data_IF_630877318007
#
_entry.id   IF_630877318007
#
_cell.length_a   1.000
_cell.length_b   1.000
_cell.length_c   1.000
_cell.angle_alpha   90.00
_cell.angle_beta   90.00
_cell.angle_gamma   90.00
#
_symmetry.space_group_name_H-M   'P 1'
#
loop_
_entity.id
_entity.type
_entity.pdbx_description
1 polymer ?
#
# COMPACT_ATOMS: atom_id res chain seq x y z
N UNK A 1 -4.91 -18.93 -0.28
CA UNK A 1 -4.74 -18.02 -2.23
C UNK A 1 -6.15 -17.61 -1.79
N UNK A 2 -7.00 -18.16 -1.76
CA UNK A 2 -8.38 -17.94 -2.52
C UNK A 2 -9.27 -17.03 -1.65
N UNK A 3 -8.62 -16.36 -0.13
CA UNK A 3 -9.01 -15.15 0.25
C UNK A 3 -8.60 -13.73 -0.17
N UNK A 4 -7.22 -14.23 -0.25
CA UNK A 4 -6.45 -12.86 -1.31
C UNK A 4 -7.37 -12.23 -2.62
N UNK A 5 -7.46 -13.38 -3.41
CA UNK A 5 -7.88 -13.37 -4.64
C UNK A 5 -9.61 -12.70 -4.70
N UNK A 6 -10.14 -13.51 -3.70
CA UNK A 6 -11.58 -12.46 -2.97
C UNK A 6 -11.71 -11.13 -2.79
N UNK A 7 -10.21 -10.43 -2.27
CA UNK A 7 -9.89 -9.72 -1.75
C UNK A 7 -9.74 -8.30 -3.08
N UNK A 8 -8.96 -8.95 -3.62
CA UNK A 8 -8.45 -8.42 -4.85
C UNK A 8 -9.69 -7.89 -6.21
N UNK A 9 -9.98 -9.32 -6.21
CA UNK A 9 -11.21 -9.69 -6.99
C UNK A 9 -12.29 -8.07 -6.94
N UNK A 10 -12.84 -8.38 -5.64
CA UNK A 10 -13.84 -7.15 -4.74
C UNK A 10 -13.03 -5.32 -4.99
N UNK A 11 -12.24 -5.41 -4.86
CA UNK A 11 -11.37 -4.14 -4.94
C UNK A 11 -11.74 -3.91 -6.24
N UNK A 12 -11.28 -4.96 -7.15
CA UNK A 12 -11.45 -4.51 -8.80
C UNK A 12 -12.78 -3.81 -9.33
N UNK A 13 -13.80 -4.98 -8.98
CA UNK A 13 -15.54 -4.55 -8.86
C UNK A 13 -15.91 -3.72 -8.44
N UNK A 14 -15.47 -3.03 -7.50
CA UNK A 14 -15.92 -1.50 -6.85
C UNK A 14 -15.11 -0.79 -7.01
N UNK A 15 -14.10 -0.44 -7.76
CA UNK A 15 -13.51 0.14 -8.83
C UNK A 15 -13.82 0.43 -10.21
N UNK A 16 -14.40 -0.71 -10.69
CA UNK A 16 -15.35 -0.46 -12.01
C UNK A 16 -15.96 0.20 -11.78
N UNK A 17 -16.89 -0.08 -10.74
CA UNK A 17 -18.34 0.70 -10.45
C UNK A 17 -18.09 1.87 -10.22
N UNK A 18 -17.43 2.06 -9.35
CA UNK A 18 -17.27 3.71 -8.72
C UNK A 18 -16.85 4.68 -9.85
N UNK A 19 -15.31 4.28 -10.16
CA UNK A 19 -14.27 4.83 -10.83
C UNK A 19 -15.01 5.83 -11.95
N UNK A 20 -16.04 5.69 -12.56
CA UNK A 20 -16.53 6.44 -13.35
C UNK A 20 -17.34 8.20 -12.92
N UNK A 21 -18.04 7.34 -11.64
CA UNK A 21 -18.95 8.74 -11.04
C UNK A 21 -18.34 9.28 -10.65
N UNK A 22 -16.87 8.88 -10.02
CA UNK A 22 -15.97 9.79 -9.39
C UNK A 22 -15.29 10.53 -10.08
N UNK A 23 -14.71 10.07 -11.04
CA UNK A 23 -14.05 10.89 -12.41
C UNK A 23 -14.83 11.73 -12.80
N UNK A 24 -16.11 11.56 -13.23
CA UNK A 24 -17.12 12.75 -13.48
C UNK A 24 -17.30 13.86 -12.81
N UNK A 25 -17.67 13.51 -11.18
CA UNK A 25 -17.44 14.60 -10.04
C UNK A 25 -16.09 15.16 -10.52
N UNK A 26 -15.00 14.87 -10.52
CA UNK A 26 -13.74 15.07 -10.39
C UNK A 26 -13.75 16.17 -11.92
N UNK A 27 -14.66 15.56 -12.83
CA UNK A 27 -14.09 16.99 -14.50
C UNK A 27 -15.39 18.16 -14.07
N UNK A 28 -16.66 17.67 -13.52
CA UNK A 28 -17.14 18.73 -12.94
C UNK A 28 -16.51 19.84 -12.34
N UNK A 29 -15.59 19.05 -11.11
CA UNK A 29 -14.87 20.08 -10.35
C UNK A 29 -14.35 20.66 -10.60
N UNK A 30 -13.36 20.16 -11.95
CA UNK A 30 -11.84 20.81 -12.56
C UNK A 30 -12.51 21.85 -13.40
N UNK A 31 -13.54 21.61 -13.82
CA UNK A 31 -14.38 22.79 -14.60
C UNK A 31 -14.57 23.74 -13.76
N UNK A 32 -15.91 23.39 -13.28
CA UNK A 32 -16.53 24.62 -12.18
C UNK A 32 -15.75 25.60 -11.55
N UNK A 33 -14.59 25.36 -10.92
CA UNK A 33 -13.42 25.74 -10.33
C UNK A 33 -12.42 26.36 -11.55
N UNK A 34 -11.51 26.22 -12.59
CA UNK A 34 -11.66 26.87 -13.71
C UNK A 34 -11.98 27.69 -13.51
N UNK A 35 -13.17 27.57 -14.52
CA UNK A 35 -13.87 28.66 -14.72
C UNK A 35 -14.15 29.95 -13.39
N UNK A 36 -14.48 29.77 -12.28
CA UNK A 36 -14.01 30.92 -10.96
C UNK A 36 -12.95 31.69 -10.84
N UNK A 37 -11.77 30.50 -11.07
CA UNK A 37 -10.39 31.18 -11.27
C UNK A 37 -9.89 32.01 -12.24
N UNK A 38 -10.74 31.79 -13.61
CA UNK A 38 -10.49 32.19 -15.13
C UNK A 38 -11.31 33.72 -14.68
N UNK A 39 -12.52 34.09 -14.31
CA UNK A 39 -13.27 35.33 -14.40
C UNK A 39 -12.57 35.80 -13.29
N UNK A 40 -12.63 35.48 -12.13
CA UNK A 40 -11.15 35.90 -10.77
C UNK A 40 -10.19 36.43 -11.54
N UNK A 41 -9.21 35.81 -12.36
CA UNK A 41 -8.13 36.46 -12.60
C UNK A 41 -8.79 37.61 -14.11
N UNK A 42 -9.75 37.60 -14.64
CA UNK A 42 -9.96 38.76 -15.27
C UNK A 42 -10.27 39.95 -14.94
N UNK A 43 -10.88 39.74 -13.43
CA UNK A 43 -11.55 40.95 -13.10
C UNK A 43 -10.24 41.52 -12.43
N UNK A 44 -9.21 40.59 -11.52
CA UNK A 44 -8.00 41.64 -11.25
C UNK A 44 -7.13 41.95 -12.18
N UNK A 45 -7.14 41.41 -12.99
CA UNK A 45 -6.34 42.29 -14.66
C UNK A 45 -7.11 43.35 -14.77
N UNK A 46 -8.34 43.15 -15.07
CA UNK A 46 -9.44 44.73 -15.74
C UNK A 46 -8.75 45.58 -14.68
N UNK A 47 -8.98 45.38 -13.44
CA UNK A 47 -8.90 46.67 -11.96
C UNK A 47 -7.76 47.34 -12.13
N UNK A 48 -6.41 46.18 -12.26
CA UNK A 48 -5.00 46.79 -12.64
C UNK A 48 -4.63 47.68 -13.75
N UNK A 49 -5.64 47.23 -15.18
CA UNK A 49 -5.43 47.98 -16.36
C UNK A 49 -6.51 49.43 -16.17
N UNK A 50 -7.47 49.46 -14.91
CA UNK A 50 -8.13 50.93 -14.59
C UNK A 50 -7.19 51.29 -13.55
N UNK A 51 -6.33 51.23 -12.71
CA UNK A 51 -5.14 51.86 -11.87
C UNK A 51 -4.26 52.22 -12.76
N UNK A 52 -3.96 52.67 -13.91
CA UNK A 52 -2.64 52.88 -14.45
C UNK A 52 -1.48 51.40 -14.52
N UNK A 53 -1.79 50.60 -14.04
CA UNK A 53 -0.82 49.82 -14.40
C UNK A 53 -0.10 49.13 -15.59
N UNK A 54 0.51 48.21 -16.27
CA UNK A 54 1.07 47.87 -17.14
C UNK A 54 0.25 46.82 -18.07
N UNK A 55 -1.37 47.23 -17.71
CA UNK A 55 -2.36 46.61 -18.69
C UNK A 55 -2.07 45.09 -18.24
N UNK A 56 -2.89 43.59 -19.33
CA UNK A 56 -2.56 42.65 -18.68
C UNK A 56 -1.73 41.47 -18.96
N UNK A 57 -1.49 41.11 -18.03
CA UNK A 57 -0.08 40.25 -17.92
C UNK A 57 -0.28 38.57 -18.68
N UNK A 58 -0.21 38.98 -19.97
CA UNK A 58 -0.40 37.39 -20.93
C UNK A 58 0.36 36.23 -20.15
N UNK A 59 1.80 36.25 -20.01
CA UNK A 59 3.12 35.47 -19.25
C UNK A 59 2.02 34.50 -18.00
N UNK A 60 1.36 35.57 -16.87
CA UNK A 60 0.43 35.07 -16.08
C UNK A 60 -0.26 34.23 -16.14
N UNK A 61 -1.37 34.82 -17.03
CA UNK A 61 -2.64 34.05 -17.87
C UNK A 61 -1.98 32.83 -18.34
N UNK A 62 -0.98 32.51 -19.33
CA UNK A 62 -0.64 31.55 -20.02
C UNK A 62 -0.04 30.17 -19.02
N UNK A 63 0.72 31.02 -17.80
CA UNK A 63 1.13 29.93 -16.92
C UNK A 63 0.00 29.02 -16.47
N UNK A 64 -1.27 30.15 -15.60
CA UNK A 64 -2.00 29.47 -15.16
C UNK A 64 -3.48 28.80 -16.15
N UNK A 65 -3.05 28.89 -17.34
CA UNK A 65 -4.16 28.16 -18.41
C UNK A 65 -3.65 26.98 -18.78
N UNK A 66 -2.33 27.35 -18.54
CA UNK A 66 -1.31 25.87 -18.60
C UNK A 66 -1.92 24.79 -17.38
N UNK A 67 -1.76 25.51 -15.92
CA UNK A 67 -1.88 24.61 -14.94
C UNK A 67 -3.51 23.95 -14.82
N UNK A 68 -4.47 24.82 -15.05
CA UNK A 68 -5.64 24.41 -15.50
C UNK A 68 -6.04 23.19 -16.61
N UNK A 69 -5.24 23.31 -17.77
CA UNK A 69 -5.17 22.31 -19.19
C UNK A 69 -4.55 21.03 -18.30
N UNK A 70 -3.61 21.16 -17.60
CA UNK A 70 -2.72 19.68 -16.57
C UNK A 70 -3.67 19.58 -15.74
N UNK A 71 -4.26 20.13 -14.64
CA UNK A 71 -5.45 19.58 -14.09
C UNK A 71 -6.22 18.87 -14.91
N UNK A 72 -7.18 19.52 -16.00
CA UNK A 72 -7.99 18.54 -16.30
C UNK A 72 -7.92 17.65 -16.84
N UNK A 73 -6.45 17.27 -17.71
CA UNK A 73 -6.08 16.29 -18.59
C UNK A 73 -5.66 14.95 -17.26
N UNK A 74 -4.93 15.48 -16.38
CA UNK A 74 -5.00 14.55 -15.40
C UNK A 74 -6.27 14.01 -14.94
N UNK A 75 -7.10 14.51 -14.67
CA UNK A 75 -8.38 14.19 -14.44
C UNK A 75 -8.77 13.27 -15.61
N UNK A 76 -9.12 13.75 -16.81
CA UNK A 76 -9.95 13.02 -17.80
C UNK A 76 -8.98 12.12 -17.76
N UNK A 77 -7.36 11.47 -17.68
CA UNK A 77 -6.82 10.48 -18.28
C UNK A 77 -6.53 10.16 -16.73
N UNK A 78 -7.51 10.12 -15.94
CA UNK A 78 -6.88 9.28 -14.47
C UNK A 78 -7.16 7.57 -14.69
N UNK A 79 -8.54 7.20 -15.22
CA UNK A 79 -8.71 5.76 -15.67
C UNK A 79 -8.49 5.48 -16.96
N UNK A 80 -8.41 6.58 -17.86
CA UNK A 80 -8.87 5.99 -19.28
C UNK A 80 -7.05 6.59 -20.14
N UNK A 81 -7.21 5.74 -20.58
CA UNK A 81 -5.41 5.47 -21.46
C UNK A 81 -5.28 7.09 -22.04
N UNK A 82 -3.88 7.66 -21.98
CA UNK A 82 -3.38 8.78 -22.57
C UNK A 82 -2.96 8.44 -23.68
N UNK A 83 -3.85 9.12 -25.10
CA UNK A 83 -3.44 9.49 -25.99
C UNK A 83 -1.68 9.32 -26.66
N UNK A 84 -1.62 7.87 -27.39
CA UNK A 84 0.05 8.38 -27.36
C UNK A 84 1.09 7.38 -26.60
N UNK A 85 0.35 7.40 -24.93
CA UNK A 85 1.01 6.41 -24.00
C UNK A 85 0.92 4.94 -23.63
N UNK A 86 -0.33 4.99 -23.88
CA UNK A 86 -1.29 3.91 -23.94
C UNK A 86 -1.50 3.12 -22.76
N UNK A 87 -0.93 4.11 -21.46
CA UNK A 87 -1.87 3.84 -20.28
C UNK A 87 -2.35 5.05 -18.98
N UNK A 88 -3.23 4.78 -18.01
CA UNK A 88 -3.69 6.16 -17.58
C UNK A 88 -2.82 6.43 -16.20
N UNK A 89 -3.02 7.30 -15.54
CA UNK A 89 -2.44 8.26 -14.63
C UNK A 89 -2.62 6.61 -13.46
N UNK A 90 -3.41 6.48 -13.02
CA UNK A 90 -3.48 5.43 -12.36
C UNK A 90 -3.14 4.06 -12.48
N UNK A 91 -3.36 3.94 -13.85
CA UNK A 91 -2.78 2.36 -14.18
C UNK A 91 -1.19 2.55 -14.32
N UNK A 92 -0.58 3.90 -14.65
CA UNK A 92 0.68 3.77 -14.29
C UNK A 92 1.23 3.76 -12.78
N UNK A 93 0.93 3.84 -12.16
CA UNK A 93 1.04 4.07 -10.44
C UNK A 93 1.03 2.44 -10.01
N UNK A 94 0.02 1.86 -10.26
CA UNK A 94 -0.69 1.09 -10.12
C UNK A 94 0.68 -0.27 -10.27
N UNK A 95 0.23 0.29 -11.72
CA UNK A 95 1.06 -1.09 -12.57
C UNK A 95 2.78 -1.09 -12.53
N UNK A 96 2.91 0.45 -12.46
CA UNK A 96 4.71 0.25 -11.87
C UNK A 96 4.98 -0.12 -10.54
N UNK A 97 4.29 -0.12 -9.37
CA UNK A 97 4.08 -1.07 -8.47
C UNK A 97 4.44 -2.44 -8.46
N UNK A 98 3.14 -2.83 -9.23
CA UNK A 98 2.78 -4.14 -9.47
C UNK A 98 4.17 -4.66 -10.55
N UNK A 99 4.80 -3.97 -11.38
CA UNK A 99 5.84 -4.37 -11.98
C UNK A 99 7.07 -4.60 -10.87
N UNK A 100 7.27 -3.89 -10.06
CA UNK A 100 8.47 -3.48 -8.74
C UNK A 100 8.00 -5.35 -8.04
N UNK A 101 7.17 -5.24 -7.85
CA UNK A 101 7.00 -6.33 -6.87
C UNK A 101 6.55 -7.76 -7.76
N UNK A 102 7.03 -7.61 -9.23
CA UNK A 102 7.28 -8.88 -9.68
C UNK A 102 8.91 -9.28 -9.90
N UNK A 103 8.92 -8.11 -9.83
CA UNK A 103 10.61 -8.37 -10.00
C UNK A 103 10.70 -8.61 -8.43
N UNK A 104 10.76 -7.96 -7.87
CA UNK A 104 11.22 -8.04 -6.05
C UNK A 104 10.46 -9.74 -5.45
N UNK A 105 9.32 -9.95 -6.07
CA UNK A 105 8.95 -10.99 -4.80
C UNK A 105 8.27 -12.08 -5.92
N UNK A 106 9.45 -12.24 -7.24
CA UNK A 106 8.96 -13.26 -8.15
C UNK A 106 8.99 -14.48 -7.22
N UNK A 107 7.83 -15.04 -7.59
CA UNK A 107 7.32 -16.42 -7.01
C UNK A 107 7.27 -16.62 -5.35
N UNK A 108 7.83 -15.72 -4.54
CA UNK A 108 7.83 -15.43 -2.94
C UNK A 108 6.49 -15.75 -2.07
N UNK A 109 5.35 -15.13 -2.37
CA UNK A 109 4.00 -14.87 -1.83
C UNK A 109 4.07 -16.79 -1.84
N UNK A 110 3.80 -16.84 -3.03
CA UNK A 110 2.92 -18.48 -3.77
C UNK A 110 4.03 -19.59 -2.62
N UNK A 111 5.53 -19.61 -3.19
CA UNK A 111 6.40 -20.01 -1.96
C UNK A 111 5.80 -20.42 -0.85
N UNK A 112 5.63 -19.35 0.10
CA UNK A 112 5.57 -19.34 1.02
C UNK A 112 4.34 -19.85 1.17
N UNK A 113 3.12 -19.75 1.08
CA UNK A 113 1.91 -20.22 0.72
C UNK A 113 1.96 -21.75 0.91
N UNK A 114 2.59 -22.57 -0.29
CA UNK A 114 2.75 -23.48 -0.56
C UNK A 114 3.48 -24.31 0.64
N UNK A 115 4.72 -23.48 1.22
CA UNK A 115 5.44 -24.43 1.72
C UNK A 115 4.60 -24.55 3.38
N UNK A 116 4.02 -22.80 3.60
CA UNK A 116 3.45 -23.51 4.59
C UNK A 116 2.19 -24.22 4.70
N UNK A 117 1.35 -24.10 3.36
CA UNK A 117 0.16 -25.55 3.05
C UNK A 117 0.94 -26.93 3.56
N UNK A 118 1.52 -26.94 2.90
CA UNK A 118 2.55 -28.10 3.13
C UNK A 118 2.89 -28.69 4.88
N UNK A 119 3.42 -27.28 5.52
CA UNK A 119 3.77 -27.84 6.71
C UNK A 119 2.10 -27.69 7.56
N UNK A 120 1.46 -27.34 7.53
CA UNK A 120 -0.16 -27.45 7.54
C UNK A 120 -0.90 -28.87 7.45
N UNK A 121 0.08 -30.00 6.32
CA UNK A 121 -1.01 -31.10 6.17
C UNK A 121 -0.84 -32.17 6.94
N UNK A 122 0.13 -32.26 7.81
CA UNK A 122 0.83 -33.52 8.79
C UNK A 122 -0.25 -34.20 9.10
N UNK A 123 -1.39 -33.97 9.27
CA UNK A 123 -2.49 -34.10 9.83
C UNK A 123 -3.20 -35.85 9.64
N UNK A 124 -2.48 -36.36 7.89
CA UNK A 124 -2.94 -37.54 7.92
C UNK A 124 -2.11 -39.04 8.02
N UNK A 125 -0.45 -38.34 8.46
CA UNK A 125 -0.17 -39.43 8.56
C UNK A 125 0.82 -39.51 10.33
N UNK A 126 0.49 -38.47 10.55
CA UNK A 126 0.92 -38.40 12.11
C UNK A 126 -0.19 -39.11 13.11
N UNK A 127 -1.25 -39.08 12.84
CA UNK A 127 -2.32 -39.78 13.77
C UNK A 127 -1.93 -40.97 14.43
N UNK A 128 -1.29 -42.06 13.92
CA UNK A 128 -0.96 -43.13 14.85
C UNK A 128 0.09 -43.09 15.33
N UNK A 129 0.87 -42.47 15.56
CA UNK A 129 2.23 -41.43 16.52
C UNK A 129 1.16 -40.70 17.81
N UNK A 130 0.67 -39.43 17.49
CA UNK A 130 0.10 -38.70 18.45
C UNK A 130 -0.47 -39.21 19.41
N UNK A 131 -1.77 -40.35 18.67
CA UNK A 131 -2.62 -41.29 19.68
C UNK A 131 -1.53 -42.39 20.62
N UNK A 132 -0.78 -42.99 20.28
CA UNK A 132 0.84 -43.54 21.25
C UNK A 132 1.41 -42.32 22.13
N UNK A 133 1.02 -41.48 22.45
CA UNK A 133 1.73 -40.55 23.54
C UNK A 133 1.22 -38.78 23.30
N UNK A 134 0.59 -38.50 24.33
CA UNK A 134 -0.65 -36.78 24.57
C UNK A 134 1.04 -35.48 24.53
N UNK A 135 2.33 -36.04 24.73
CA UNK A 135 3.30 -34.89 24.44
C UNK A 135 3.06 -34.72 23.07
N UNK A 136 3.15 -35.64 22.04
CA UNK A 136 3.64 -35.30 20.66
C UNK A 136 2.39 -34.31 19.96
N UNK A 137 1.20 -34.82 20.47
CA UNK A 137 0.12 -34.62 20.22
C UNK A 137 0.02 -33.04 20.40
N UNK A 138 0.43 -32.63 21.39
CA UNK A 138 0.70 -31.36 22.31
C UNK A 138 1.56 -29.89 20.99
N UNK A 139 2.72 -30.64 21.25
CA UNK A 139 3.70 -30.65 20.22
C UNK A 139 3.17 -30.24 18.50
N UNK A 140 2.64 -31.18 18.13
CA UNK A 140 1.89 -31.12 16.97
C UNK A 140 0.96 -29.48 16.85
N UNK A 141 -0.07 -29.53 17.78
CA UNK A 141 -0.88 -28.68 18.04
C UNK A 141 -0.53 -27.41 17.67
N UNK A 142 0.93 -27.00 18.84
CA UNK A 142 1.47 -25.83 18.96
C UNK A 142 2.08 -25.30 17.60
N UNK A 143 2.56 -26.15 16.92
CA UNK A 143 3.02 -26.12 15.83
C UNK A 143 1.75 -25.36 14.33
N UNK A 144 1.31 -26.27 14.54
CA UNK A 144 0.29 -26.24 13.79
C UNK A 144 -0.44 -24.45 13.60
N UNK A 145 -0.65 -24.27 15.30
CA UNK A 145 -0.95 -22.87 15.61
C UNK A 145 -0.35 -21.78 15.36
N UNK A 146 1.06 -21.99 15.70
CA UNK A 146 1.93 -20.94 14.72
C UNK A 146 2.13 -21.06 13.72
N UNK A 147 2.13 -21.60 12.89
CA UNK A 147 2.26 -21.83 11.23
C UNK A 147 0.99 -20.92 10.79
N UNK A 148 0.06 -21.21 11.38
CA UNK A 148 -1.37 -20.79 11.34
C UNK A 148 -1.72 -19.29 11.22
N UNK A 149 -1.00 -18.81 12.73
CA UNK A 149 -0.75 -17.45 13.01
C UNK A 149 0.23 -16.60 11.96
N UNK A 150 1.14 -17.15 11.15
CA UNK A 150 1.67 -16.35 10.65
C UNK A 150 1.29 -16.10 9.24
N UNK A 151 0.64 -17.39 8.98
CA UNK A 151 -0.37 -17.19 7.32
C UNK A 151 -1.18 -16.31 7.21
N UNK A 152 -1.98 -15.79 8.61
CA UNK A 152 -2.73 -14.71 8.95
C UNK A 152 -2.43 -13.43 8.68
N UNK A 153 -1.41 -13.30 9.59
CA UNK A 153 -0.37 -12.28 9.51
C UNK A 153 -0.25 -11.66 8.11
N UNK A 154 0.46 -12.67 7.27
CA UNK A 154 0.84 -12.02 5.81
C UNK A 154 -0.88 -12.14 4.96
N UNK A 155 -1.65 -12.76 4.82
CA UNK A 155 -2.97 -12.25 4.66
C UNK A 155 -3.76 -11.01 4.84
N UNK A 156 -3.50 -10.81 5.97
CA UNK A 156 -4.01 -9.46 6.78
C UNK A 156 -3.00 -8.27 5.92
N UNK A 157 -1.95 -8.35 5.81
CA UNK A 157 -0.88 -7.11 5.28
C UNK A 157 -0.78 -6.82 4.27
N UNK A 158 -1.21 -7.71 3.02
CA UNK A 158 -1.55 -7.69 2.04
C UNK A 158 -2.71 -7.26 1.40
N UNK A 159 -4.14 -7.68 2.27
CA UNK A 159 -5.24 -7.12 2.02
C UNK A 159 -5.01 -5.68 2.88
N UNK A 160 -4.23 -5.50 3.60
CA UNK A 160 -4.80 -4.07 4.21
C UNK A 160 -3.86 -3.05 2.17
N UNK A 161 -2.95 -3.79 1.60
CA UNK A 161 -1.90 -3.12 0.92
C UNK A 161 -3.25 -2.74 -0.15
N UNK A 162 -3.69 -3.99 -0.59
CA UNK A 162 -4.60 -4.06 -1.89
C UNK A 162 -5.80 -3.07 -1.67
N UNK A 163 -6.61 -3.21 -0.70
CA UNK A 163 -7.78 -2.15 -0.20
C UNK A 163 -7.10 -0.65 -0.01
N UNK A 164 -5.94 -0.51 0.94
CA UNK A 164 -5.74 1.10 0.72
C UNK A 164 -5.41 1.69 -0.72
N UNK A 165 -4.74 1.11 -1.28
CA UNK A 165 -4.74 1.53 -2.88
C UNK A 165 -5.75 1.77 -3.39
N UNK A 166 -6.38 0.54 -3.75
CA UNK A 166 -7.80 0.70 -4.13
C UNK A 166 -8.52 1.97 -3.51
N UNK A 167 -8.75 2.49 -2.70
CA UNK A 167 -9.33 3.14 -1.71
C UNK A 167 -8.99 4.45 -1.94
N UNK A 168 -7.67 5.16 -2.22
CA UNK A 168 -7.13 6.43 -2.13
C UNK A 168 -6.86 6.75 -3.82
N UNK A 169 -6.54 5.56 -4.82
CA UNK A 169 -6.61 5.23 -5.81
C UNK A 169 -8.34 5.25 -6.63
N UNK A 170 -9.21 5.46 -5.78
CA UNK A 170 -10.71 5.97 -6.31
C UNK A 170 -11.42 7.35 -5.97
N UNK A 171 -11.02 7.95 -4.86
CA UNK A 171 -10.63 9.18 -4.59
C UNK A 171 -9.68 10.22 -5.71
N UNK A 172 -9.11 9.97 -6.18
CA UNK A 172 -7.88 10.69 -7.00
C UNK A 172 -8.38 11.53 -7.82
N UNK A 173 -9.43 11.63 -8.30
CA UNK A 173 -10.03 12.31 -8.96
C UNK A 173 -10.72 13.70 -8.48
N UNK A 174 -11.53 13.50 -7.49
CA UNK A 174 -11.96 14.68 -6.53
C UNK A 174 -10.35 15.28 -5.58
N UNK A 175 -9.53 14.79 -5.60
CA UNK A 175 -8.33 15.70 -5.21
C UNK A 175 -7.12 16.51 -6.50
N UNK A 176 -7.29 16.09 -7.37
CA UNK A 176 -6.32 16.59 -8.81
C UNK A 176 -6.92 18.04 -9.09
N UNK A 177 -8.53 18.25 -8.89
CA UNK A 177 -8.53 19.99 -8.99
C UNK A 177 -8.85 21.35 -8.05
N UNK A 178 -7.80 20.54 -6.65
CA UNK A 178 -7.34 21.50 -5.84
C UNK A 178 -5.94 21.93 -6.25
N UNK A 179 -5.15 21.51 -6.90
CA UNK A 179 -3.82 21.85 -7.78
C UNK A 179 -3.95 23.57 -8.28
N UNK A 180 -5.31 23.62 -8.91
CA UNK A 180 -5.62 24.81 -9.26
C UNK A 180 -5.67 26.32 -8.49
N UNK A 181 -5.08 25.75 -7.31
CA UNK A 181 -5.66 26.91 -6.02
C UNK A 181 -3.99 26.55 -5.41
N UNK A 182 -3.48 27.99 -5.11
CA UNK A 182 -2.25 27.72 -4.25
C UNK A 182 -2.19 27.16 -3.06
N UNK A 183 -3.34 27.53 -2.55
CA UNK A 183 -3.42 27.58 -0.72
C UNK A 183 -4.14 25.87 -0.33
N UNK A 184 -4.53 25.27 -1.85
CA UNK A 184 -5.41 23.94 -1.62
C UNK A 184 -4.57 22.48 -2.30
N UNK A 185 -3.32 23.17 -3.34
CA UNK A 185 -2.22 22.54 -3.34
C UNK A 185 -1.68 21.36 -2.67
N UNK A 186 -1.82 21.87 -1.37
CA UNK A 186 -1.65 20.32 0.17
C UNK A 186 -1.92 19.51 0.29
N UNK A 187 -3.69 19.33 -0.83
CA UNK A 187 -4.31 18.15 -0.51
C UNK A 187 -4.39 17.77 -1.90
N UNK A 188 -4.07 17.93 -3.10
CA UNK A 188 -3.16 17.38 -4.38
C UNK A 188 -2.27 16.38 -3.95
N UNK A 189 -0.63 17.28 -3.47
CA UNK A 189 0.15 16.62 -2.96
C UNK A 189 0.00 15.46 -1.85
N UNK A 190 -0.50 15.77 -0.69
CA UNK A 190 -1.09 15.10 0.27
C UNK A 190 -1.66 13.42 0.10
N UNK A 191 -2.46 13.56 -0.80
CA UNK A 191 -2.81 12.33 -1.82
C UNK A 191 -2.22 12.20 -2.82
N UNK A 192 -1.26 12.53 -3.49
CA UNK A 192 -0.87 12.01 -4.13
C UNK A 192 0.51 11.40 -3.54
N UNK A 193 1.15 11.41 -2.48
CA UNK A 193 2.15 10.96 -1.52
C UNK A 193 1.75 10.16 -0.90
N UNK A 194 0.18 9.69 -0.57
CA UNK A 194 -0.59 8.73 0.04
C UNK A 194 -0.30 7.48 -0.67
N UNK A 195 -1.23 7.90 -2.17
CA UNK A 195 -1.47 7.20 -3.09
C UNK A 195 0.06 6.30 -3.66
N UNK A 196 0.79 7.01 -3.78
CA UNK A 196 2.16 6.56 -4.23
C UNK A 196 2.47 5.32 -2.77
N UNK A 197 2.97 5.74 -1.83
CA UNK A 197 2.98 5.64 -0.47
C UNK A 197 2.16 4.23 -0.65
N UNK A 198 0.85 3.90 -0.51
CA UNK A 198 0.41 2.87 -0.47
C UNK A 198 0.88 1.75 -1.42
N UNK A 199 1.18 2.50 -3.13
CA UNK A 199 1.72 1.52 -4.04
C UNK A 199 3.20 0.99 -3.68
N UNK A 200 3.88 1.79 -2.93
CA UNK A 200 5.28 1.33 -2.44
C UNK A 200 5.13 0.36 -1.14
N UNK A 201 3.79 0.57 -0.81
CA UNK A 201 3.92 -0.43 0.51
C UNK A 201 3.52 -2.02 -0.38
N UNK A 202 2.99 -2.28 -1.33
CA UNK A 202 2.76 -3.30 -1.48
C UNK A 202 4.06 -3.82 -2.11
N UNK A 203 4.91 -3.12 -2.74
CA UNK A 203 6.63 -3.20 -3.27
C UNK A 203 7.11 -3.53 -1.54
N UNK A 204 7.60 -2.90 -0.67
CA UNK A 204 7.91 -3.37 0.19
C UNK A 204 7.68 -4.33 1.13
N UNK A 205 6.14 -4.61 1.34
CA UNK A 205 5.32 -6.05 1.54
C UNK A 205 5.86 -6.94 0.79
N UNK A 206 6.02 -6.86 -0.36
CA UNK A 206 6.99 -8.35 -1.38
C UNK A 206 8.02 -8.77 -1.01
N UNK A 207 8.95 -7.20 -1.24
CA UNK A 207 10.09 -7.38 -0.63
C UNK A 207 10.60 -8.55 0.32
N UNK A 208 9.86 -7.76 1.45
CA UNK A 208 9.98 -8.37 3.03
C UNK A 208 10.00 -9.95 2.60
N UNK A 209 8.44 -10.13 2.71
CA UNK A 209 8.14 -11.37 2.32
C UNK A 209 8.88 -12.90 1.51
N UNK A 210 9.71 -11.81 0.53
CA UNK A 210 10.72 -12.59 -0.49
C UNK A 210 12.09 -12.88 0.35
N UNK A 211 12.21 -11.95 1.54
CA UNK A 211 13.58 -12.53 2.46
C UNK A 211 12.91 -13.66 3.17
N UNK A 212 11.58 -13.12 3.98
CA UNK A 212 11.20 -14.45 4.76
C UNK A 212 10.99 -15.68 3.99
N UNK A 213 10.79 -15.67 2.69
CA UNK A 213 10.57 -17.23 2.13
C UNK A 213 11.95 -17.99 1.80
N UNK A 214 12.94 -16.86 1.53
CA UNK A 214 14.21 -17.38 1.85
C UNK A 214 14.81 -18.52 3.10
N UNK A 215 14.65 -17.47 4.26
CA UNK A 215 14.72 -17.85 5.94
C UNK A 215 13.92 -19.48 5.94
N UNK A 216 12.33 -19.13 5.92
CA UNK A 216 11.41 -20.07 6.06
C UNK A 216 12.05 -21.67 5.43
N UNK A 217 12.58 -21.49 4.06
CA UNK A 217 12.88 -22.30 3.37
C UNK A 217 14.25 -23.00 3.73
N UNK A 218 14.87 -22.65 4.26
CA UNK A 218 16.43 -23.31 4.66
C UNK A 218 16.38 -23.67 6.25
N UNK A 219 15.03 -23.04 6.89
CA UNK A 219 14.58 -23.73 8.02
C UNK A 219 13.74 -25.01 8.38
N UNK A 220 12.71 -24.82 7.86
CA UNK A 220 12.01 -25.57 7.36
C UNK A 220 12.58 -27.33 6.92
N UNK A 221 13.32 -27.36 5.97
CA UNK A 221 14.08 -28.28 5.02
C UNK A 221 14.76 -29.06 6.34
N UNK A 222 15.13 -27.95 7.60
CA UNK A 222 16.24 -29.14 8.24
C UNK A 222 15.06 -29.52 9.55
N UNK A 223 13.62 -29.32 9.69
CA UNK A 223 12.67 -29.81 10.54
C UNK A 223 11.83 -30.91 9.62
N UNK A 224 11.66 -30.95 8.50
CA UNK A 224 11.31 -32.30 7.83
C UNK A 224 11.80 -33.62 7.52
N UNK A 225 12.83 -33.67 8.60
CA UNK A 225 13.77 -34.73 8.92
C UNK A 225 12.46 -35.37 10.19
N UNK A 226 11.82 -36.93 9.25
CA UNK A 226 10.61 -37.34 9.91
C UNK A 226 10.46 -37.87 11.46
N UNK A 227 11.93 -37.59 12.12
CA UNK A 227 12.21 -37.77 13.73
C UNK A 227 10.74 -36.91 14.47
N UNK A 228 10.68 -37.72 15.53
CA UNK A 228 9.45 -37.00 16.21
C UNK A 228 10.44 -35.91 17.64
N UNK A 229 12.04 -36.48 17.57
CA UNK A 229 12.89 -35.88 18.39
C UNK A 229 13.68 -34.85 17.81
N UNK A 230 14.05 -34.49 16.62
CA UNK A 230 14.05 -33.30 16.14
C UNK A 230 13.13 -32.23 15.93
N UNK A 231 11.94 -32.49 15.61
CA UNK A 231 10.50 -31.85 15.53
C UNK A 231 10.66 -31.04 17.41
N UNK A 232 10.75 -31.67 18.54
CA UNK A 232 10.89 -31.16 19.93
C UNK A 232 12.46 -29.91 19.87
N UNK A 233 13.48 -30.96 19.87
CA UNK A 233 14.91 -29.90 19.81
C UNK A 233 14.95 -28.77 19.14
N UNK A 234 14.33 -28.41 17.57
CA UNK A 234 14.29 -26.99 17.34
C UNK A 234 12.70 -26.05 17.05
N UNK A 235 11.59 -26.87 17.80
CA UNK A 235 10.72 -26.09 18.50
C UNK A 235 10.82 -24.67 19.12
N UNK A 236 11.45 -24.57 19.69
CA UNK A 236 12.04 -23.25 20.18
C UNK A 236 12.26 -22.33 19.10
N UNK A 237 13.34 -22.68 18.37
CA UNK A 237 13.68 -21.80 17.16
C UNK A 237 12.69 -21.49 16.01
N UNK A 238 12.00 -22.35 15.91
CA UNK A 238 10.43 -22.23 14.77
C UNK A 238 9.76 -21.06 15.63
N UNK A 239 9.36 -21.04 17.29
CA UNK A 239 8.68 -20.06 17.80
C UNK A 239 8.99 -18.73 17.64
N UNK A 240 10.59 -18.93 17.69
CA UNK A 240 11.14 -17.33 17.29
C UNK A 240 11.40 -16.58 16.25
N UNK A 241 11.29 -17.80 15.37
CA UNK A 241 11.66 -17.31 13.99
C UNK A 241 10.37 -16.44 13.56
N UNK A 242 9.20 -17.07 14.05
CA UNK A 242 7.47 -17.00 14.03
C UNK A 242 7.45 -15.71 14.04
N UNK A 243 8.00 -15.52 15.73
CA UNK A 243 7.48 -14.00 16.37
C UNK A 243 8.37 -13.01 15.86
N UNK A 244 9.72 -13.10 15.07
CA UNK A 244 10.54 -12.19 14.74
C UNK A 244 9.79 -11.73 13.35
N UNK A 245 9.51 -12.83 12.50
CA UNK A 245 9.06 -12.57 11.09
C UNK A 245 7.16 -11.65 11.68
N UNK A 246 6.50 -12.21 12.40
CA UNK A 246 4.89 -11.28 12.91
C UNK A 246 5.45 -9.99 13.06
N UNK A 247 6.57 -10.29 14.13
CA UNK A 247 6.78 -8.66 14.43
C UNK A 247 7.61 -7.58 12.74
N UNK A 248 7.92 -8.42 12.06
CA UNK A 248 8.64 -7.27 10.96
C UNK A 248 7.66 -7.19 9.97
N UNK A 249 6.65 -8.08 10.08
CA UNK A 249 5.44 -7.98 9.39
C UNK A 249 4.38 -6.50 9.33
N UNK A 250 4.41 -6.21 10.42
CA UNK A 250 3.67 -5.41 11.79
C UNK A 250 4.53 -4.29 11.56
N UNK A 251 5.97 -4.25 11.05
CA UNK A 251 6.34 -2.95 10.89
C UNK A 251 6.60 -2.17 9.45
N UNK A 252 6.10 -3.19 8.15
CA UNK A 252 6.11 -3.21 6.92
C UNK A 252 5.40 -1.36 6.66
N UNK A 253 4.40 -1.36 8.00
CA UNK A 253 3.66 0.67 7.42
C UNK A 253 4.72 1.17 7.91
N UNK A 254 5.24 1.32 9.02
CA UNK A 254 6.42 2.21 9.16
C UNK A 254 7.91 2.27 8.32
N UNK A 255 8.09 1.27 8.00
CA UNK A 255 9.45 1.24 7.04
C UNK A 255 8.76 1.89 5.75
N UNK A 256 7.83 1.49 4.91
CA UNK A 256 6.92 2.39 3.74
C UNK A 256 6.73 4.67 4.72
N UNK A 257 6.27 4.28 5.88
CA UNK A 257 6.28 5.78 6.12
C UNK A 257 7.71 6.49 6.14
N UNK A 258 8.79 5.92 6.81
CA UNK A 258 9.99 6.15 6.97
C UNK A 258 10.78 6.53 5.23
N UNK A 259 10.34 5.31 4.52
CA UNK A 259 10.95 6.47 3.04
C UNK A 259 10.48 7.57 2.36
N UNK A 260 9.08 7.92 2.66
CA UNK A 260 8.27 8.72 2.19
C UNK A 260 8.11 10.32 2.94
N UNK A 261 8.71 9.76 4.43
CA UNK A 261 8.59 10.83 5.29
C UNK A 261 10.28 11.96 5.71
N UNK A 262 11.09 10.84 5.23
CA UNK A 262 12.63 11.65 5.78
C UNK A 262 12.95 11.49 7.21
N UNK A 263 12.36 11.07 8.02
CA UNK A 263 12.16 10.78 9.52
C UNK A 263 12.46 9.82 9.43
N UNK A 264 13.58 9.42 10.16
CA UNK A 264 14.62 8.14 10.57
C UNK A 264 14.03 7.68 12.18
N UNK A 265 13.01 7.49 12.27
CA UNK A 265 12.52 7.73 13.63
C UNK A 265 11.40 6.40 14.12
N UNK A 266 11.74 5.11 14.19
CA UNK A 266 11.24 4.04 14.23
C UNK A 266 10.91 4.23 16.09
N UNK A 267 9.49 4.57 16.30
CA UNK A 267 8.35 4.24 17.70
C UNK A 267 7.42 4.53 17.46
N UNK A 268 6.80 3.64 16.33
CA UNK A 268 5.48 3.72 16.49
C UNK A 268 5.26 1.97 17.35
N UNK A 269 5.17 2.99 18.55
CA UNK A 269 4.87 1.73 19.57
C UNK A 269 4.86 2.92 20.82
N UNK A 270 2.98 3.02 21.07
CA UNK A 270 2.93 3.56 21.92
C UNK A 270 3.47 4.85 23.12
N UNK A 271 4.90 5.08 22.96
CA UNK A 271 5.60 6.03 23.86
C UNK A 271 5.94 7.15 23.68
N UNK A 272 6.23 7.37 22.81
CA UNK A 272 6.29 8.54 21.96
C UNK A 272 5.53 10.09 22.33
N UNK A 273 4.15 9.86 22.85
CA UNK A 273 3.46 10.78 23.06
C UNK A 273 4.12 11.04 24.96
N UNK A 274 4.93 10.46 25.60
CA UNK A 274 4.96 10.60 27.10
C UNK A 274 6.53 11.70 27.02
N UNK A 275 7.39 11.33 25.93
CA UNK A 275 8.54 11.36 25.67
C UNK A 275 8.52 13.56 25.69
N UNK A 276 7.90 13.71 24.25
CA UNK A 276 7.45 14.82 23.61
C UNK A 276 6.78 15.92 25.34
N UNK A 277 5.83 15.01 25.79
CA UNK A 277 5.88 16.05 27.06
C UNK A 277 6.66 16.27 28.11
N UNK A 278 7.41 14.92 28.30
CA UNK A 278 8.42 15.50 29.61
C UNK A 278 9.64 16.48 28.64
N UNK A 279 10.09 16.43 27.55
CA UNK A 279 10.78 17.50 27.22
C UNK A 279 10.31 18.53 27.14
N UNK A 280 8.98 18.60 27.27
CA UNK A 280 8.42 20.54 27.45
C UNK A 280 7.67 20.97 28.78
N UNK A 281 8.61 19.86 29.72
CA UNK A 281 8.19 20.06 31.34
C UNK A 281 9.78 20.48 31.82
N UNK A 282 10.58 19.99 31.26
CA UNK A 282 11.76 20.99 31.51
C UNK A 282 12.44 22.13 31.22
#
# INVERSE_FOLDING_TARGET
>A
MDLLRLITTGCDSLTATAAPSVTALGLHMCVALATIMLVWFGVQEALASAQGGPGFNMGKFLSFFMLITFAYVMVKFYDNSIPGIGYSLKGFINGGAQSLVTVIGKDSVTTIFNTLHQAEKPLGGAIPKALLSPYYALVYFVVQLIISLLSASIVAILAYAAIGMTVIGLVGPVFIPFLVFDKLDFLFWGWLKAFVGFAFFKVIAAATLSVLSHLYTSYLSTLFSLDPVTMVTHLPGLIILVLVNVYILFKIPAMTMTLFSGSHGGHDGGVGIATVALLRSI
#
